data_IF_115570301056
#
_entry.id   IF_115570301056
#
_cell.length_a   1.000
_cell.length_b   1.000
_cell.length_c   1.000
_cell.angle_alpha   90.00
_cell.angle_beta   90.00
_cell.angle_gamma   90.00
#
_symmetry.space_group_name_H-M   'P 1'
#
loop_
_entity.id
_entity.type
_entity.pdbx_description
1 polymer ?
#
# COMPACT_ATOMS: atom_id res chain seq x y z
N UNK A 1 52.23 19.57 34.62
CA UNK A 1 50.71 19.44 35.01
C UNK A 1 49.91 20.79 34.15
N UNK A 2 49.68 20.57 32.65
CA UNK A 2 48.50 21.39 32.17
C UNK A 2 46.90 21.16 32.87
N UNK A 3 46.11 22.20 33.44
CA UNK A 3 45.00 21.79 33.48
C UNK A 3 44.23 21.69 32.51
N UNK A 4 43.52 20.83 32.12
CA UNK A 4 42.53 20.62 30.86
C UNK A 4 41.41 21.68 30.92
N UNK A 5 41.33 22.89 30.49
CA UNK A 5 40.04 23.39 30.65
C UNK A 5 38.65 22.67 30.27
N UNK A 6 37.92 22.23 31.37
CA UNK A 6 36.58 21.80 30.91
C UNK A 6 35.62 23.26 30.91
N UNK A 7 34.80 23.33 29.68
CA UNK A 7 33.97 25.10 29.27
C UNK A 7 32.96 24.55 30.01
N UNK A 8 32.80 25.31 31.21
CA UNK A 8 31.61 25.67 32.11
C UNK A 8 30.56 26.44 31.58
N UNK A 9 30.12 25.57 31.30
CA UNK A 9 28.15 26.07 30.66
C UNK A 9 27.59 26.46 31.62
N UNK A 10 27.19 27.39 32.15
CA UNK A 10 26.46 28.34 33.32
C UNK A 10 25.00 28.17 32.75
N UNK A 11 24.83 26.85 32.83
CA UNK A 11 23.10 26.06 32.57
C UNK A 11 22.73 25.97 34.25
N UNK A 12 21.94 27.22 34.81
CA UNK A 12 21.53 27.34 35.89
C UNK A 12 19.85 26.71 35.32
N UNK A 13 19.25 26.07 36.78
CA UNK A 13 17.76 26.25 36.34
C UNK A 13 17.21 27.17 36.05
N UNK A 14 16.49 27.29 35.05
CA UNK A 14 15.86 28.96 34.08
C UNK A 14 16.45 29.47 33.08
N UNK A 15 17.68 29.37 32.62
CA UNK A 15 18.03 29.41 31.46
C UNK A 15 17.76 29.01 30.46
N UNK A 16 16.30 29.38 29.83
CA UNK A 16 16.31 28.93 28.31
C UNK A 16 16.80 29.89 27.36
N UNK A 17 17.92 29.30 26.96
CA UNK A 17 18.27 29.83 25.68
C UNK A 17 16.80 30.59 24.97
N UNK A 18 16.94 31.68 24.46
CA UNK A 18 15.76 31.77 23.76
C UNK A 18 15.85 31.52 22.10
N UNK A 19 15.93 29.67 21.96
CA UNK A 19 15.82 28.99 20.99
C UNK A 19 14.29 29.21 20.36
N UNK A 20 13.92 30.04 19.72
CA UNK A 20 12.54 30.42 19.23
C UNK A 20 12.06 28.69 18.34
N UNK A 21 11.20 27.88 18.81
CA UNK A 21 10.94 26.82 18.64
C UNK A 21 11.10 26.54 17.06
N UNK A 22 12.37 25.82 16.72
CA UNK A 22 12.36 25.42 14.86
C UNK A 22 11.27 24.75 15.28
N UNK A 23 9.27 24.93 14.89
CA UNK A 23 8.71 24.15 14.47
C UNK A 23 9.29 23.42 13.04
N UNK A 24 9.44 22.16 13.46
CA UNK A 24 9.56 21.03 12.70
C UNK A 24 8.69 21.26 11.22
N UNK A 25 8.93 22.00 10.28
CA UNK A 25 7.87 22.01 9.36
C UNK A 25 7.18 20.85 9.36
N UNK A 26 5.95 21.09 9.37
CA UNK A 26 4.95 20.04 8.92
C UNK A 26 5.22 19.04 8.05
N UNK A 27 5.69 18.32 7.68
CA UNK A 27 5.65 17.12 6.36
C UNK A 27 4.47 18.08 5.89
N UNK A 28 5.04 18.77 4.31
CA UNK A 28 4.24 19.31 3.21
C UNK A 28 3.17 18.48 2.52
N UNK A 29 3.48 16.93 3.05
CA UNK A 29 2.96 15.64 2.36
C UNK A 29 1.70 15.12 2.91
N UNK A 30 0.89 15.88 3.57
CA UNK A 30 -0.52 15.31 4.33
C UNK A 30 -1.15 16.16 3.20
N UNK A 31 -1.63 14.95 2.24
CA UNK A 31 -2.30 15.24 0.94
C UNK A 31 -3.78 15.53 1.72
N UNK A 32 -3.87 17.02 1.73
CA UNK A 32 -5.26 17.32 2.26
C UNK A 32 -5.96 17.00 1.04
N UNK A 33 -7.85 16.44 1.22
CA UNK A 33 -8.22 16.08 0.27
C UNK A 33 -8.64 17.80 -0.47
N UNK A 34 -8.51 17.40 -1.49
CA UNK A 34 -8.98 18.69 -2.61
C UNK A 34 -9.89 18.12 -3.71
N UNK A 35 -11.02 18.62 -3.31
CA UNK A 35 -12.26 18.31 -4.25
C UNK A 35 -12.15 18.16 -5.17
N UNK A 36 -11.84 16.92 -6.03
CA UNK A 36 -11.78 17.01 -7.66
C UNK A 36 -12.54 17.98 -8.29
N UNK A 37 -11.63 18.38 -9.37
CA UNK A 37 -12.63 19.45 -10.26
C UNK A 37 -12.97 18.30 -11.47
N UNK A 38 -14.08 18.72 -12.12
CA UNK A 38 -14.73 17.89 -13.31
C UNK A 38 -13.89 18.41 -14.60
N UNK A 39 -14.18 17.58 -15.50
CA UNK A 39 -13.35 17.50 -16.54
C UNK A 39 -14.00 18.67 -17.47
N UNK A 40 -12.98 19.93 -18.22
CA UNK A 40 -13.68 21.34 -18.75
C UNK A 40 -14.76 20.23 -19.71
N UNK A 41 -14.21 19.31 -20.54
CA UNK A 41 -14.83 18.62 -22.00
C UNK A 41 -15.80 17.80 -21.46
N UNK A 42 -16.46 17.60 -20.17
CA UNK A 42 -17.50 16.55 -19.73
C UNK A 42 -18.60 16.64 -19.67
N UNK A 43 -18.99 15.90 -20.76
CA UNK A 43 -20.96 16.26 -21.24
C UNK A 43 -21.75 15.93 -19.82
N UNK A 44 -23.12 16.94 -19.83
CA UNK A 44 -24.05 16.41 -18.95
C UNK A 44 -24.12 15.41 -18.97
N UNK A 45 -24.39 14.27 -19.50
CA UNK A 45 -24.44 12.82 -19.72
C UNK A 45 -23.57 11.84 -19.26
N UNK A 46 -22.07 12.06 -19.67
CA UNK A 46 -21.41 11.50 -19.17
C UNK A 46 -21.21 11.89 -17.57
N UNK A 47 -21.54 12.77 -17.21
CA UNK A 47 -21.58 13.47 -15.54
C UNK A 47 -22.55 12.14 -14.81
N UNK A 48 -24.11 12.21 -15.57
CA UNK A 48 -24.97 11.25 -15.36
C UNK A 48 -24.77 10.01 -15.46
N UNK A 49 -23.60 9.54 -16.30
CA UNK A 49 -23.57 7.83 -16.23
C UNK A 49 -22.77 7.49 -15.02
N UNK A 50 -21.37 8.79 -14.99
CA UNK A 50 -20.58 8.54 -13.75
C UNK A 50 -21.39 8.84 -12.49
N UNK A 51 -22.18 9.15 -12.11
CA UNK A 51 -22.92 9.48 -11.16
C UNK A 51 -23.53 8.43 -10.45
N UNK A 52 -24.21 7.44 -11.93
CA UNK A 52 -24.95 6.34 -11.53
C UNK A 52 -24.19 4.82 -11.14
N UNK A 53 -22.85 4.96 -12.08
CA UNK A 53 -21.72 4.23 -11.62
C UNK A 53 -21.46 4.41 -10.01
N UNK A 54 -21.50 5.38 -9.37
CA UNK A 54 -20.57 5.98 -8.24
C UNK A 54 -21.83 5.31 -7.19
N UNK A 55 -23.17 5.86 -7.78
CA UNK A 55 -24.44 5.58 -6.85
C UNK A 55 -24.27 4.00 -6.48
N UNK A 56 -24.15 2.76 -7.61
CA UNK A 56 -24.28 2.02 -7.64
C UNK A 56 -23.27 1.20 -6.41
N UNK A 57 -22.09 1.79 -6.41
CA UNK A 57 -20.98 1.30 -5.31
C UNK A 57 -21.42 1.48 -4.19
N UNK A 58 -21.57 3.14 -3.62
CA UNK A 58 -22.02 3.58 -2.25
C UNK A 58 -23.18 3.08 -1.92
N UNK A 59 -24.11 2.39 -2.73
CA UNK A 59 -25.28 1.55 -2.18
C UNK A 59 -24.40 0.15 -1.63
N UNK A 60 -23.83 -0.69 -2.45
CA UNK A 60 -22.69 -1.92 -1.95
C UNK A 60 -22.04 -1.27 -0.51
N UNK A 61 -21.27 -0.48 -0.70
CA UNK A 61 -20.63 0.09 0.32
C UNK A 61 -21.54 0.37 1.11
N UNK A 62 -22.24 0.82 1.58
CA UNK A 62 -22.99 0.81 2.63
C UNK A 62 -23.79 -0.64 3.31
N UNK A 63 -24.07 -1.22 2.39
CA UNK A 63 -24.82 -2.51 3.06
C UNK A 63 -23.50 -3.38 2.89
N UNK A 64 -22.63 -3.81 2.76
CA UNK A 64 -21.22 -4.52 3.13
C UNK A 64 -20.16 -4.23 3.65
N UNK A 65 -19.41 -5.55 4.27
CA UNK A 65 -18.30 -5.04 4.94
C UNK A 65 -17.46 -5.14 3.86
N UNK A 66 -16.33 -4.50 4.45
CA UNK A 66 -14.86 -3.73 3.37
C UNK A 66 -14.08 -5.54 3.19
N UNK A 67 -14.33 -6.49 4.03
CA UNK A 67 -14.19 -7.52 3.60
C UNK A 67 -15.11 -8.66 3.07
N UNK A 68 -15.79 -8.26 2.47
CA UNK A 68 -17.18 -8.91 1.99
C UNK A 68 -15.97 -10.22 0.92
N UNK A 69 -16.87 -10.96 0.46
CA UNK A 69 -16.59 -12.25 -0.42
C UNK A 69 -16.40 -12.03 -2.22
N UNK A 70 -17.04 -10.96 -1.91
CA UNK A 70 -17.80 -10.91 -2.98
C UNK A 70 -17.75 -9.26 -3.34
N UNK A 71 -16.67 -8.44 -3.69
CA UNK A 71 -16.44 -6.97 -3.80
C UNK A 71 -17.68 -6.62 -4.75
N UNK A 72 -18.12 -5.36 -4.60
CA UNK A 72 -18.71 -4.86 -5.68
C UNK A 72 -17.74 -4.28 -6.92
N UNK A 73 -18.30 -3.94 -8.00
CA UNK A 73 -17.37 -4.17 -9.10
C UNK A 73 -18.28 -3.44 -10.16
N UNK A 74 -17.82 -2.45 -10.59
CA UNK A 74 -18.34 -1.77 -11.68
C UNK A 74 -17.29 -1.60 -13.13
N UNK A 75 -17.79 -2.61 -14.38
CA UNK A 75 -16.66 -2.74 -15.26
C UNK A 75 -16.93 -1.09 -16.12
N UNK A 76 -15.75 -0.73 -16.38
CA UNK A 76 -15.83 0.27 -17.59
C UNK A 76 -15.59 0.47 -18.85
N UNK A 77 -14.81 -1.61 -19.08
CA UNK A 77 -14.70 -1.39 -20.54
C UNK A 77 -15.92 -1.07 -21.63
N UNK A 78 -16.74 -0.64 -21.48
CA UNK A 78 -17.92 -0.41 -22.03
C UNK A 78 -18.40 0.97 -22.43
N UNK A 79 -17.85 1.85 -21.39
CA UNK A 79 -18.39 2.84 -20.71
C UNK A 79 -17.08 4.18 -22.15
N UNK A 80 -17.87 5.36 -22.12
CA UNK A 80 -17.40 6.56 -22.98
C UNK A 80 -15.86 7.01 -22.78
N UNK A 81 -14.98 7.58 -23.39
CA UNK A 81 -14.19 8.11 -23.07
C UNK A 81 -14.48 9.39 -21.58
N UNK A 82 -15.81 9.86 -21.86
CA UNK A 82 -15.68 11.02 -21.06
C UNK A 82 -16.27 10.45 -19.92
N UNK A 83 -17.07 9.44 -19.84
CA UNK A 83 -17.38 8.74 -18.05
C UNK A 83 -16.16 8.24 -17.71
N UNK A 84 -15.26 7.74 -18.57
CA UNK A 84 -14.36 7.26 -17.80
C UNK A 84 -12.95 8.28 -16.97
N UNK A 85 -13.10 9.38 -17.87
CA UNK A 85 -12.27 10.67 -17.16
C UNK A 85 -13.24 11.50 -16.07
N UNK A 86 -14.09 11.75 -16.43
CA UNK A 86 -15.31 11.80 -14.91
C UNK A 86 -15.03 11.42 -13.89
N UNK A 87 -15.10 9.45 -13.71
CA UNK A 87 -14.69 9.23 -12.80
C UNK A 87 -13.36 8.99 -12.50
N UNK A 88 -12.18 9.25 -13.72
CA UNK A 88 -10.80 9.28 -12.97
C UNK A 88 -10.34 11.07 -11.84
N UNK A 89 -10.90 11.56 -12.28
CA UNK A 89 -10.74 13.30 -12.29
C UNK A 89 -11.81 13.00 -10.61
N UNK A 90 -12.54 12.87 -10.75
CA UNK A 90 -14.30 12.57 -9.33
C UNK A 90 -13.14 11.67 -8.07
N UNK A 91 -12.56 10.59 -8.75
CA UNK A 91 -12.04 9.32 -7.57
C UNK A 91 -10.52 9.82 -7.01
N UNK A 92 -10.12 10.57 -7.97
CA UNK A 92 -8.61 10.77 -7.80
C UNK A 92 -7.61 9.38 -7.48
N UNK A 93 -6.47 10.15 -6.56
CA UNK A 93 -5.62 9.29 -6.02
C UNK A 93 -5.56 8.79 -4.91
N UNK A 94 -5.32 7.85 -4.32
CA UNK A 94 -5.15 7.81 -2.70
C UNK A 94 -3.84 6.85 -2.78
N UNK A 95 -3.15 6.90 -1.24
CA UNK A 95 -1.74 6.49 -0.87
C UNK A 95 -1.38 4.72 -1.26
N UNK A 96 -2.58 3.76 -1.44
CA UNK A 96 -1.83 3.10 -1.98
C UNK A 96 -1.69 2.46 -3.73
N UNK A 97 -0.92 2.36 -4.33
CA UNK A 97 -0.80 1.63 -5.49
C UNK A 97 -0.10 0.32 -5.72
N UNK A 98 -0.54 -0.55 -6.33
CA UNK A 98 0.19 -1.97 -6.40
C UNK A 98 0.23 -2.39 -7.74
N UNK A 99 1.37 -2.88 -8.38
CA UNK A 99 0.94 -3.40 -10.10
C UNK A 99 1.58 -5.79 -9.49
N UNK A 100 1.39 -6.14 -10.55
CA UNK A 100 1.43 -7.63 -10.51
C UNK A 100 1.86 -7.76 -11.78
N UNK A 101 3.16 -9.04 -12.24
CA UNK A 101 3.51 -9.31 -13.53
C UNK A 101 3.18 -10.42 -14.16
N UNK A 102 2.45 -11.06 -12.90
CA UNK A 102 2.10 -12.71 -13.55
C UNK A 102 1.42 -13.17 -12.41
N UNK A 103 0.13 -14.02 -12.29
CA UNK A 103 0.04 -14.65 -14.35
C UNK A 103 -0.32 -13.53 -14.78
N UNK A 104 -1.37 -12.57 -14.78
CA UNK A 104 -1.36 -10.77 -15.58
C UNK A 104 -0.61 -9.62 -15.02
N UNK A 105 -0.62 -8.52 -15.68
CA UNK A 105 -0.03 -7.68 -15.60
C UNK A 105 -1.68 -6.83 -15.11
N UNK A 106 -1.48 -6.54 -13.86
CA UNK A 106 -2.48 -5.95 -13.50
C UNK A 106 -1.68 -4.68 -12.79
N UNK A 107 -2.75 -3.35 -13.23
CA UNK A 107 -2.29 -2.37 -12.04
C UNK A 107 -3.42 -1.72 -11.01
N UNK A 108 -3.32 -1.33 -9.46
CA UNK A 108 -4.19 -1.19 -9.16
C UNK A 108 -3.79 -0.20 -8.17
N UNK A 109 -5.19 0.75 -7.82
CA UNK A 109 -4.70 2.11 -7.77
C UNK A 109 -5.64 2.17 -6.80
N UNK A 110 -6.03 2.72 -5.26
CA UNK A 110 -6.93 3.26 -4.55
C UNK A 110 -6.55 4.67 -5.07
N UNK A 111 -7.99 4.63 -4.55
CA UNK A 111 -8.59 6.38 -5.10
C UNK A 111 -8.58 6.90 -4.00
N UNK A 112 -8.89 8.50 -4.02
CA UNK A 112 -8.97 9.64 -2.57
C UNK A 112 -10.07 8.46 -1.88
N UNK A 113 -10.69 7.33 -1.94
CA UNK A 113 -11.80 7.43 -1.38
C UNK A 113 -11.13 5.50 -0.71
N UNK A 114 -11.36 5.36 0.85
CA UNK A 114 -10.53 4.15 1.45
C UNK A 114 -11.16 3.12 1.02
N UNK A 115 -10.83 2.00 0.29
CA UNK A 115 -11.40 0.33 -0.73
C UNK A 115 -12.24 0.63 -1.40
N UNK A 116 -12.02 1.73 -1.86
CA UNK A 116 -12.56 2.07 -3.27
C UNK A 116 -11.55 1.94 -4.18
N UNK A 117 -11.26 0.70 -5.73
CA UNK A 117 -9.87 0.69 -5.82
C UNK A 117 -10.19 0.70 -7.38
N UNK A 118 -9.63 1.74 -8.64
CA UNK A 118 -9.38 0.93 -10.08
C UNK A 118 -8.35 0.14 -9.85
N UNK A 119 -8.47 -0.67 -10.80
CA UNK A 119 -8.02 -2.28 -11.59
C UNK A 119 -7.82 -2.06 -12.86
N UNK A 120 -6.88 -2.40 -13.58
CA UNK A 120 -6.50 -2.53 -14.67
C UNK A 120 -5.30 -3.29 -14.92
N UNK A 121 -6.14 -3.91 -16.01
CA UNK A 121 -5.52 -5.69 -16.56
C UNK A 121 -4.71 -5.18 -17.78
N UNK A 122 -3.77 -5.39 -18.14
CA UNK A 122 -2.75 -5.37 -19.53
C UNK A 122 -2.53 -6.61 -20.28
N UNK A 123 -3.39 -6.38 -21.52
CA UNK A 123 -2.74 -7.41 -22.32
C UNK A 123 -1.64 -7.53 -22.57
N UNK A 124 -1.11 -8.66 -23.73
CA UNK A 124 0.17 -8.91 -23.88
C UNK A 124 0.89 -7.94 -24.71
N UNK A 125 0.28 -7.13 -25.30
CA UNK A 125 0.12 -5.86 -26.14
C UNK A 125 0.02 -4.70 -25.56
N UNK A 126 0.65 -4.62 -24.12
CA UNK A 126 0.33 -3.78 -23.19
C UNK A 126 -0.79 -2.77 -23.55
N UNK A 127 -1.64 -2.80 -24.03
CA UNK A 127 -3.45 -2.17 -23.87
C UNK A 127 -4.05 -2.49 -22.76
N UNK A 128 -4.67 -1.57 -22.42
CA UNK A 128 -5.63 -2.28 -21.05
C UNK A 128 -6.76 -2.84 -21.79
N UNK A 129 -7.12 -4.37 -21.29
CA UNK A 129 -8.27 -5.00 -21.59
C UNK A 129 -8.96 -5.28 -20.66
N UNK A 130 -9.16 -4.92 -19.89
CA UNK A 130 -10.24 -4.56 -18.46
C UNK A 130 -9.66 -3.42 -17.57
N UNK A 131 -10.96 -2.58 -17.72
CA UNK A 131 -10.83 -1.34 -16.82
C UNK A 131 -12.58 -1.74 -15.78
N UNK A 132 -11.84 -1.90 -14.14
CA UNK A 132 -12.90 -1.50 -13.52
C UNK A 132 -12.67 -1.00 -12.59
N UNK A 133 -13.57 -0.49 -11.55
CA UNK A 133 -14.21 -0.30 -10.04
C UNK A 133 -14.58 -0.98 -9.00
N UNK A 134 -13.77 -1.72 -8.02
CA UNK A 134 -14.07 -2.63 -7.31
C UNK A 134 -14.03 -1.80 -5.61
N UNK A 135 -14.87 -2.43 -4.54
CA UNK A 135 -14.93 -1.89 -3.17
C UNK A 135 -13.99 -3.37 -2.39
N UNK A 136 -13.16 -2.94 -1.56
CA UNK A 136 -12.39 -4.41 -1.06
C UNK A 136 -11.70 -3.29 -0.43
N UNK A 137 -10.87 -4.39 0.68
CA UNK A 137 -10.24 -4.14 1.35
C UNK A 137 -8.93 -3.62 1.16
N UNK A 138 -8.75 -4.90 -0.02
CA UNK A 138 -7.74 -4.80 -0.86
C UNK A 138 -7.86 -5.65 -2.24
N UNK A 139 -7.46 -5.62 -3.41
CA UNK A 139 -8.07 -5.86 -5.17
C UNK A 139 -7.60 -7.72 -4.92
N UNK A 140 -8.29 -8.75 -4.72
CA UNK A 140 -8.52 -9.93 -4.95
C UNK A 140 -7.12 -10.65 -5.88
N UNK A 141 -6.37 -9.67 -7.37
CA UNK A 141 -5.70 -9.84 -8.06
C UNK A 141 -4.10 -10.09 -6.81
N UNK A 142 -3.95 -9.25 -6.47
CA UNK A 142 -3.21 -9.13 -5.45
C UNK A 142 -2.60 -10.56 -4.53
N UNK A 143 -3.62 -10.76 -4.42
CA UNK A 143 -3.58 -12.05 -3.51
C UNK A 143 -3.49 -13.41 -4.36
N UNK A 144 -4.49 -13.19 -5.94
CA UNK A 144 -4.09 -14.39 -6.84
C UNK A 144 -2.61 -14.67 -7.67
N UNK A 145 -2.04 -13.66 -7.59
CA UNK A 145 -0.92 -13.20 -7.95
C UNK A 145 0.30 -13.52 -6.83
N UNK A 146 0.11 -13.52 -5.92
CA UNK A 146 1.03 -14.13 -4.96
C UNK A 146 1.05 -15.71 -4.87
N UNK A 147 -0.27 -16.06 -4.53
CA UNK A 147 -0.28 -17.38 -4.60
C UNK A 147 -0.07 -18.26 -6.00
N UNK A 148 -0.11 -17.56 -7.49
CA UNK A 148 0.17 -18.38 -8.22
C UNK A 148 1.58 -17.98 -8.57
N UNK A 149 2.17 -17.95 -8.23
CA UNK A 149 3.49 -17.63 -8.59
C UNK A 149 4.36 -17.93 -7.45
N UNK A 150 3.87 -18.62 -6.12
CA UNK A 150 4.68 -18.80 -4.88
C UNK A 150 4.94 -20.55 -5.23
N UNK A 151 5.62 -21.22 -4.44
CA UNK A 151 6.51 -22.62 -4.13
C UNK A 151 5.93 -22.66 -2.69
N UNK A 152 5.81 -24.35 -2.69
CA UNK A 152 5.61 -25.20 -1.22
C UNK A 152 6.99 -24.83 -0.37
N UNK A 153 7.48 -24.88 -0.91
CA UNK A 153 9.17 -25.16 -0.30
C UNK A 153 10.37 -24.32 -0.91
N UNK A 154 11.53 -23.74 0.07
CA UNK A 154 12.19 -22.94 -0.56
C UNK A 154 13.61 -24.26 -0.66
N UNK A 155 14.35 -24.33 -1.60
CA UNK A 155 16.06 -24.79 -1.29
C UNK A 155 16.67 -23.69 -0.81
N UNK A 156 17.45 -24.65 0.63
CA UNK A 156 18.25 -23.24 0.93
C UNK A 156 19.45 -23.34 -0.19
N UNK A 157 19.75 -21.70 0.43
CA UNK A 157 20.73 -21.78 -1.11
C UNK A 157 22.28 -21.95 -0.36
N UNK A 158 23.03 -22.04 -1.02
CA UNK A 158 24.59 -22.25 -0.26
C UNK A 158 24.86 -20.82 0.46
N UNK A 159 25.64 -21.49 1.63
CA UNK A 159 26.27 -20.79 2.56
C UNK A 159 26.95 -19.95 1.98
N UNK A 160 26.84 -18.20 2.12
CA UNK A 160 27.60 -17.49 2.35
C UNK A 160 29.00 -17.02 3.14
N UNK A 161 29.77 -16.54 3.03
CA UNK A 161 31.19 -16.47 3.84
C UNK A 161 30.19 -14.94 4.52
N UNK A 162 31.00 -15.28 6.08
CA UNK A 162 30.96 -14.53 7.31
C UNK A 162 29.40 -14.16 7.38
N UNK A 163 28.29 -14.98 7.50
CA UNK A 163 27.13 -15.13 7.31
C UNK A 163 27.00 -15.36 8.50
N UNK A 164 25.79 -15.07 9.44
CA UNK A 164 26.04 -14.63 10.92
C UNK A 164 24.57 -15.41 11.41
N UNK A 165 22.96 -15.30 10.65
CA UNK A 165 22.42 -15.50 11.31
C UNK A 165 20.83 -15.66 10.07
N UNK A 166 21.56 -15.46 8.63
CA UNK A 166 20.36 -15.77 7.60
C UNK A 166 19.82 -16.75 7.62
N UNK A 167 20.66 -18.15 7.93
CA UNK A 167 19.99 -19.49 7.58
C UNK A 167 19.01 -19.68 8.38
N UNK A 168 19.27 -19.46 9.65
CA UNK A 168 18.41 -19.18 11.24
C UNK A 168 17.16 -18.49 10.88
N UNK A 169 17.01 -17.48 10.15
CA UNK A 169 16.06 -16.21 10.05
C UNK A 169 15.66 -16.89 8.54
N UNK A 170 15.85 -18.04 7.57
CA UNK A 170 15.17 -18.57 6.67
C UNK A 170 14.32 -19.78 6.87
N UNK A 171 14.89 -20.11 7.89
CA UNK A 171 14.19 -21.46 8.79
C UNK A 171 13.37 -20.86 9.28
N UNK A 172 13.10 -19.79 10.32
CA UNK A 172 12.17 -19.67 10.97
C UNK A 172 11.16 -18.82 9.78
N UNK A 173 11.06 -18.28 9.26
CA UNK A 173 10.02 -17.83 7.46
C UNK A 173 9.71 -19.25 7.22
N UNK A 174 10.42 -19.71 6.78
CA UNK A 174 9.71 -21.06 6.39
C UNK A 174 8.64 -21.86 8.04
N UNK A 175 9.22 -22.03 8.77
CA UNK A 175 8.26 -22.53 9.83
C UNK A 175 7.11 -21.86 9.92
N UNK A 176 7.34 -20.68 10.67
CA UNK A 176 5.82 -19.64 10.04
C UNK A 176 4.89 -19.83 8.94
N UNK A 177 5.47 -19.94 7.82
CA UNK A 177 5.05 -19.69 6.56
C UNK A 177 4.10 -21.11 6.53
N UNK A 178 4.45 -22.27 6.99
CA UNK A 178 3.75 -23.59 7.25
C UNK A 178 2.69 -23.73 8.03
N UNK A 179 3.13 -23.09 9.16
CA UNK A 179 2.16 -22.49 10.06
C UNK A 179 1.15 -21.75 10.11
N UNK A 180 1.14 -20.73 8.98
CA UNK A 180 0.54 -19.58 8.35
C UNK A 180 -1.38 -20.52 8.75
N UNK A 181 -1.91 -19.79 9.39
CA UNK A 181 -3.68 -19.59 8.80
C UNK A 181 -3.97 -18.23 8.58
N UNK A 182 -5.31 -18.36 7.88
CA UNK A 182 -5.76 -17.11 6.88
C UNK A 182 -6.27 -16.54 8.61
N UNK A 183 -6.64 -14.82 8.33
CA UNK A 183 -7.26 -13.99 9.33
C UNK A 183 -6.28 -13.94 10.50
N UNK A 184 -5.03 -14.75 10.59
CA UNK A 184 -4.10 -14.50 12.06
C UNK A 184 -3.37 -13.20 11.66
N UNK A 185 -2.92 -12.41 12.72
CA UNK A 185 -2.11 -11.50 13.03
C UNK A 185 -0.84 -12.03 12.51
N UNK A 186 0.11 -11.19 12.32
CA UNK A 186 0.97 -11.12 11.31
C UNK A 186 2.48 -11.95 12.51
N UNK A 187 3.12 -12.46 11.49
CA UNK A 187 4.09 -13.30 12.69
C UNK A 187 5.44 -11.97 12.03
N UNK A 188 6.01 -10.89 12.37
CA UNK A 188 6.57 -10.48 11.61
C UNK A 188 7.99 -10.27 12.54
N UNK A 189 9.55 -10.77 11.14
CA UNK A 189 10.97 -10.55 11.78
C UNK A 189 11.29 -9.57 11.57
N UNK A 190 11.77 -8.77 12.55
CA UNK A 190 12.25 -7.05 12.40
C UNK A 190 14.00 -7.50 11.82
N UNK A 191 14.39 -7.44 10.74
CA UNK A 191 15.52 -7.45 10.52
C UNK A 191 16.28 -6.22 10.77
N UNK A 192 15.65 -4.67 11.11
CA UNK A 192 16.63 -3.29 11.72
C UNK A 192 16.83 -4.17 12.88
N UNK A 193 16.04 -4.43 13.81
CA UNK A 193 16.21 -4.99 14.86
C UNK A 193 17.57 -5.98 15.33
N UNK A 194 17.69 -7.21 14.69
CA UNK A 194 17.88 -8.25 14.81
C UNK A 194 19.63 -8.10 14.13
N UNK A 195 20.46 -8.57 14.94
CA UNK A 195 21.75 -8.46 14.19
C UNK A 195 22.36 -9.46 13.30
N UNK A 196 21.32 -8.64 12.22
CA UNK A 196 22.10 -9.44 10.55
C UNK A 196 22.81 -8.73 9.82
N UNK A 197 23.58 -9.53 9.32
CA UNK A 197 24.77 -8.66 8.52
C UNK A 197 24.79 -8.07 6.91
N UNK A 198 24.93 -7.61 5.99
CA UNK A 198 24.94 -7.20 4.60
C UNK A 198 24.66 -9.12 4.12
N UNK A 199 25.75 -9.64 4.19
CA UNK A 199 25.80 -11.33 4.04
C UNK A 199 24.17 -12.10 4.29
N UNK A 200 23.56 -11.95 5.12
CA UNK A 200 22.99 -12.59 5.79
C UNK A 200 21.31 -11.75 5.03
N UNK A 201 21.34 -10.61 4.62
CA UNK A 201 20.46 -10.11 3.80
C UNK A 201 20.27 -10.44 2.43
N UNK A 202 21.63 -10.22 1.83
CA UNK A 202 22.11 -11.53 0.48
C UNK A 202 21.12 -12.58 0.48
N UNK A 203 21.60 -13.33 1.51
CA UNK A 203 21.21 -14.88 1.62
C UNK A 203 19.58 -14.98 1.82
N UNK A 204 18.94 -14.23 2.30
CA UNK A 204 17.89 -14.17 2.36
C UNK A 204 17.19 -13.75 1.15
N UNK A 205 17.78 -12.39 0.62
CA UNK A 205 16.96 -11.73 -1.03
C UNK A 205 17.24 -13.36 -1.86
N UNK A 206 18.23 -13.97 -2.08
CA UNK A 206 18.75 -14.82 -2.62
C UNK A 206 17.48 -15.83 -2.96
N UNK A 207 17.29 -16.40 -1.44
CA UNK A 207 16.43 -17.48 -0.99
C UNK A 207 14.79 -16.82 -1.26
N UNK A 208 14.22 -15.91 -0.65
CA UNK A 208 12.80 -15.76 -0.52
C UNK A 208 12.69 -15.05 -2.01
N UNK A 209 13.45 -13.79 -2.71
CA UNK A 209 13.32 -13.41 -3.91
C UNK A 209 12.39 -12.43 -3.92
N UNK A 210 12.09 -11.69 -4.78
CA UNK A 210 11.19 -10.57 -5.12
C UNK A 210 10.12 -11.15 -6.10
N UNK A 211 8.95 -11.35 -6.23
CA UNK A 211 8.27 -11.64 -6.86
C UNK A 211 6.83 -11.05 -7.35
N UNK A 212 5.98 -11.17 -7.97
CA UNK A 212 5.21 -10.46 -9.05
C UNK A 212 4.53 -9.54 -8.18
N UNK A 213 4.36 -8.98 -7.07
CA UNK A 213 3.43 -8.38 -6.01
C UNK A 213 4.36 -7.54 -5.83
N UNK A 214 4.12 -6.45 -6.29
CA UNK A 214 4.35 -4.71 -5.67
C UNK A 214 3.85 -3.76 -5.27
N UNK A 215 3.63 -3.33 -4.59
CA UNK A 215 2.75 -2.65 -3.96
C UNK A 215 3.57 -1.03 -2.98
N UNK A 216 2.85 -0.35 -3.05
CA UNK A 216 3.50 1.24 -3.01
C UNK A 216 2.65 1.70 -1.40
N UNK A 217 2.45 2.17 -0.27
CA UNK A 217 1.95 2.75 0.25
C UNK A 217 2.31 4.37 0.84
N UNK A 218 1.98 5.20 0.73
CA UNK A 218 2.64 6.17 0.89
C UNK A 218 2.02 7.07 2.06
N UNK A 219 0.65 6.51 2.75
CA UNK A 219 0.13 7.32 4.21
C UNK A 219 1.02 7.73 5.17
N UNK A 220 1.94 6.81 5.60
CA UNK A 220 2.50 7.00 7.02
C UNK A 220 4.36 6.96 6.31
N UNK A 221 4.30 7.58 5.38
CA UNK A 221 6.08 7.29 4.56
C UNK A 221 5.79 6.44 3.50
N UNK A 222 7.39 6.32 2.95
CA UNK A 222 7.12 5.62 1.77
C UNK A 222 7.48 4.32 2.40
N UNK A 223 6.76 3.36 2.07
CA UNK A 223 6.07 1.78 2.48
C UNK A 223 6.28 1.10 1.21
N UNK A 224 7.17 0.03 1.00
CA UNK A 224 7.12 -1.06 -0.56
C UNK A 224 7.30 -2.11 0.63
N UNK A 225 5.78 -2.66 0.11
CA UNK A 225 5.56 -4.14 0.40
C UNK A 225 5.80 -5.05 -1.07
N UNK A 226 6.67 -6.18 -0.86
CA UNK A 226 7.03 -7.23 -2.00
C UNK A 226 6.58 -8.79 -1.86
N UNK A 227 5.81 -9.36 -2.63
CA UNK A 227 5.24 -10.83 -2.37
C UNK A 227 7.09 -11.50 -2.96
N UNK A 228 7.05 -12.70 -1.91
CA UNK A 228 8.30 -13.69 -1.85
C UNK A 228 7.43 -14.57 -3.07
N UNK A 229 8.90 -15.72 -2.77
CA UNK A 229 8.32 -17.39 -3.64
C UNK A 229 8.21 -17.84 -2.01
N UNK A 230 7.55 -17.84 -1.56
CA UNK A 230 6.50 -18.25 -0.39
C UNK A 230 5.39 -17.63 -0.16
N UNK A 231 3.97 -18.54 -0.51
CA UNK A 231 3.09 -17.43 -0.45
C UNK A 231 2.15 -16.85 1.18
N UNK A 232 2.17 -16.06 1.30
CA UNK A 232 1.73 -15.47 2.30
C UNK A 232 3.02 -14.87 3.21
N UNK A 233 4.30 -14.71 2.37
CA UNK A 233 5.61 -14.02 3.13
C UNK A 233 5.63 -13.06 2.31
N UNK A 234 5.96 -11.89 2.89
CA UNK A 234 5.93 -10.26 2.83
C UNK A 234 7.28 -10.36 2.63
N UNK A 235 8.28 -9.34 1.85
CA UNK A 235 8.91 -7.89 2.45
C UNK A 235 8.63 -6.70 2.45
N UNK A 236 8.57 -6.36 4.15
CA UNK A 236 7.72 -5.10 3.88
C UNK A 236 9.38 -3.84 4.69
N UNK A 237 9.58 -2.49 3.81
CA UNK A 237 10.08 -2.00 3.58
C UNK A 237 9.70 -0.40 4.08
N UNK A 238 10.34 0.17 5.31
CA UNK A 238 9.75 1.50 5.39
C UNK A 238 11.15 2.77 4.88
N UNK A 239 10.63 3.89 4.40
CA UNK A 239 12.00 4.55 3.94
C UNK A 239 11.34 6.03 4.62
N UNK A 240 12.14 6.97 4.69
CA UNK A 240 12.03 8.74 5.43
C UNK A 240 11.45 8.74 4.01
N UNK A 241 11.71 10.17 4.28
CA UNK A 241 11.38 11.05 3.07
C UNK A 241 13.05 11.71 2.02
N UNK A 242 13.92 10.66 2.98
CA UNK A 242 15.24 11.17 1.97
C UNK A 242 15.29 9.48 0.89
N UNK A 243 14.04 9.01 1.12
CA UNK A 243 14.60 7.30 0.79
C UNK A 243 15.47 6.40 1.75
N UNK A 244 16.05 6.86 2.46
CA UNK A 244 16.71 6.21 3.60
C UNK A 244 14.99 5.38 4.53
N UNK A 245 16.20 3.39 3.94
CA UNK A 245 15.69 2.50 4.66
C UNK A 245 15.38 2.24 6.18
N UNK A 246 14.41 2.48 7.16
CA UNK A 246 14.25 2.96 8.41
C UNK A 246 13.79 1.78 8.86
N UNK A 247 12.86 1.00 8.26
CA UNK A 247 12.81 -0.32 8.91
C UNK A 247 12.11 -1.51 7.35
N UNK A 248 12.98 -2.70 8.30
CA UNK A 248 13.02 -3.85 7.22
C UNK A 248 12.64 -4.62 7.56
N UNK A 249 11.42 -5.72 7.52
CA UNK A 249 11.15 -7.27 8.14
C UNK A 249 10.24 -7.80 6.99
N UNK A 250 9.94 -8.97 7.68
CA UNK A 250 9.59 -10.08 6.52
C UNK A 250 8.71 -10.29 7.54
N UNK A 251 7.53 -10.32 6.67
CA UNK A 251 6.05 -10.42 7.66
C UNK A 251 5.34 -12.01 6.82
N UNK A 252 5.16 -12.64 7.65
CA UNK A 252 4.25 -13.74 7.41
C UNK A 252 2.40 -13.29 7.65
N UNK A 253 2.02 -13.38 7.02
CA UNK A 253 0.22 -13.32 6.70
C UNK A 253 -0.36 -12.79 5.20
N UNK A 254 -1.58 -13.19 5.38
CA UNK A 254 -2.54 -13.21 4.22
C UNK A 254 -2.24 -11.80 2.86
N UNK A 255 -2.14 -10.52 4.27
CA UNK A 255 -1.49 -9.13 3.16
C UNK A 255 -1.25 -8.59 4.53
N UNK A 256 0.13 -7.34 4.52
CA UNK A 256 0.43 -6.47 5.64
C UNK A 256 -0.46 -5.64 5.78
N UNK A 257 -0.89 -5.35 7.20
CA UNK A 257 -1.50 -4.03 7.42
C UNK A 257 -1.50 -2.69 6.58
N UNK A 258 -0.44 -2.42 6.63
CA UNK A 258 -0.10 -1.06 5.66
C UNK A 258 -0.71 -1.20 3.92
N UNK A 259 -0.99 -1.95 3.78
CA UNK A 259 -1.61 -1.94 2.52
C UNK A 259 -3.37 -2.51 2.65
N UNK A 260 -3.60 -2.55 3.75
CA UNK A 260 -5.46 -2.62 4.18
C UNK A 260 -6.42 -1.24 4.34
N UNK A 261 -7.19 -0.92 3.25
CA UNK A 261 -8.34 -0.15 3.52
C UNK A 261 -8.30 0.07 5.89
N UNK A 262 -7.97 0.92 6.38
CA UNK A 262 -8.60 0.61 7.92
C UNK A 262 -10.59 0.69 7.67
N UNK A 263 -10.68 0.12 9.02
CA UNK A 263 -12.41 0.40 8.50
C UNK A 263 -13.49 1.48 9.25
N UNK A 264 -12.66 2.59 10.05
CA UNK A 264 -12.46 3.70 9.76
C UNK A 264 -12.34 4.49 8.78
N UNK A 265 -11.15 4.54 8.25
CA UNK A 265 -11.58 4.88 6.85
C UNK A 265 -11.85 4.72 5.89
N UNK A 266 -12.77 3.29 5.93
CA UNK A 266 -13.71 3.27 4.69
C UNK A 266 -15.10 3.58 5.38
N UNK A 267 -15.73 3.77 6.41
CA UNK A 267 -16.90 4.32 7.20
C UNK A 267 -16.46 6.01 6.70
N UNK A 268 -15.59 6.55 7.05
CA UNK A 268 -15.49 7.99 6.57
C UNK A 268 -15.65 8.21 4.89
N UNK A 269 -15.13 7.28 3.95
CA UNK A 269 -15.02 7.43 2.70
C UNK A 269 -16.20 6.74 1.95
N UNK A 270 -16.91 6.38 2.76
CA UNK A 270 -18.72 6.03 2.47
C UNK A 270 -19.42 7.34 2.45
N UNK A 271 -18.95 8.20 4.10
CA UNK A 271 -20.08 9.23 4.03
C UNK A 271 -19.69 10.67 2.91
N UNK A 272 -18.70 10.51 2.51
CA UNK A 272 -17.44 11.51 1.88
C UNK A 272 -17.95 11.63 0.42
N UNK A 273 -18.05 9.88 -0.12
CA UNK A 273 -18.55 9.74 -1.51
C UNK A 273 -19.95 9.90 -1.91
N UNK A 274 -20.43 9.71 -0.24
CA UNK A 274 -22.23 10.28 -0.98
C UNK A 274 -22.33 11.89 -0.80
N UNK A 275 -21.46 12.64 -0.47
CA UNK A 275 -21.33 13.91 -0.45
C UNK A 275 -21.09 14.56 -1.66
N UNK A 276 -19.98 14.25 -2.17
CA UNK A 276 -19.48 14.52 -3.51
C UNK A 276 -20.40 13.95 -4.01
N UNK A 277 -21.03 12.69 -4.69
CA UNK A 277 -22.32 12.43 -5.40
C UNK A 277 -23.23 13.58 -5.45
N UNK A 278 -23.85 13.98 -4.31
CA UNK A 278 -24.84 14.88 -4.00
C UNK A 278 -24.20 16.23 -4.58
N UNK A 279 -23.50 16.58 -4.53
CA UNK A 279 -22.34 17.89 -5.45
C UNK A 279 -22.47 17.44 -6.56
N UNK A 280 -21.79 16.22 -7.17
CA UNK A 280 -22.35 16.42 -9.01
C UNK A 280 -23.50 16.42 -9.48
N UNK A 281 -24.63 15.82 -8.51
CA UNK A 281 -25.99 16.06 -9.29
C UNK A 281 -26.22 17.80 -9.26
N UNK A 282 -25.90 18.43 -8.45
CA UNK A 282 -25.80 19.64 -8.45
C UNK A 282 -25.71 20.57 -9.56
N UNK A 283 -24.30 19.91 -10.35
CA UNK A 283 -23.50 21.15 -11.24
C UNK A 283 -24.29 20.06 -12.54
N UNK A 284 -25.24 19.20 -12.79
CA UNK A 284 -25.54 18.51 -14.10
C UNK A 284 -26.92 19.38 -14.18
#
# INVERSE_FOLDING_TARGET
MKPFPIPVVPVGPGSQVDESPDYLAMPSGMNTFKAPRLPEAATAADIARAVEILEGLLASMRTQPIDARRPATAMLDGESAGVREVLTQSLGFGEVSAFTLAPSRVRVQETAFAALWRVLEEGEGGGIVADRLETSAVPMELYAAMRATSVPELAAPALLPDMMNGEALLAEVQLQCARHQPGKPAHVINLTLLPVTDTDLDYLYGALGHREVSILSRGYGNCRVTSTRLANVWWVQYFNSMDTLILNTIEVVDMPEVVLAAAEDYADSVERLGEYIAMLKEDC
#
